data_IF_743774208575
#
_entry.id   IF_743774208575
#
_cell.length_a   1.000
_cell.length_b   1.000
_cell.length_c   1.000
_cell.angle_alpha   90.00
_cell.angle_beta   90.00
_cell.angle_gamma   90.00
#
_symmetry.space_group_name_H-M   'P 1'
#
loop_
_entity.id
_entity.type
_entity.pdbx_description
1 polymer ?
#
# COMPACT_ATOMS: atom_id res chain seq x y z
N UNK A 1 -2.57 15.85 -10.36
CA UNK A 1 -1.78 15.80 -9.39
C UNK A 1 -1.66 13.95 -9.79
N UNK A 2 -0.02 13.20 -8.99
CA UNK A 2 0.23 12.24 -9.48
C UNK A 2 -0.60 11.04 -8.50
N UNK A 3 -1.01 11.65 -7.41
CA UNK A 3 -2.05 10.58 -7.00
C UNK A 3 -3.68 11.80 -6.75
N UNK A 4 -4.55 11.21 -7.28
CA UNK A 4 -6.01 12.06 -7.45
C UNK A 4 -5.97 12.04 -6.21
N UNK A 5 -5.71 12.12 -4.67
CA UNK A 5 -5.84 12.36 -3.25
C UNK A 5 -4.89 13.71 -2.74
N UNK A 6 -3.93 13.50 -3.35
CA UNK A 6 -2.27 14.36 -3.19
C UNK A 6 -1.43 13.45 -2.16
N UNK A 7 -1.92 12.55 -2.03
CA UNK A 7 -1.41 11.97 -0.84
C UNK A 7 -0.41 11.13 -1.68
N UNK A 8 1.10 10.91 -0.75
CA UNK A 8 1.76 9.79 -0.63
C UNK A 8 2.12 8.42 -0.17
N UNK A 9 2.63 7.45 -0.39
CA UNK A 9 3.95 7.00 -1.43
C UNK A 9 2.79 6.86 -2.81
N UNK A 10 3.79 6.94 -3.69
CA UNK A 10 3.28 6.38 -4.98
C UNK A 10 4.48 5.53 -5.47
N UNK A 11 4.20 4.39 -6.10
CA UNK A 11 4.57 3.53 -6.84
C UNK A 11 4.43 3.61 -8.46
N UNK A 12 6.03 3.90 -8.90
CA UNK A 12 6.06 3.53 -9.89
C UNK A 12 6.29 2.80 -11.27
N UNK A 13 5.50 2.23 -11.88
CA UNK A 13 6.15 1.02 -12.24
C UNK A 13 6.48 0.73 -14.03
N UNK A 14 7.52 0.58 -14.65
CA UNK A 14 7.46 0.37 -16.10
C UNK A 14 6.76 -0.81 -16.91
N UNK A 15 5.94 -0.68 -17.34
CA UNK A 15 5.19 -1.85 -18.20
C UNK A 15 5.08 -1.67 -19.71
N UNK A 16 5.88 -2.13 -20.89
CA UNK A 16 5.43 -2.08 -21.96
C UNK A 16 6.00 -0.59 -23.04
N UNK A 17 6.90 -0.19 -21.93
CA UNK A 17 7.45 1.00 -22.55
C UNK A 17 6.84 2.46 -22.37
N UNK A 18 5.64 2.33 -21.13
CA UNK A 18 5.16 3.35 -20.66
C UNK A 18 5.09 2.91 -18.67
N UNK A 19 4.68 4.11 -18.22
CA UNK A 19 5.10 4.25 -16.57
C UNK A 19 3.41 4.29 -16.71
N UNK A 20 3.40 3.13 -15.51
CA UNK A 20 2.10 3.19 -14.46
C UNK A 20 2.35 3.49 -13.08
N UNK A 21 1.10 4.23 -13.32
CA UNK A 21 1.67 4.97 -11.13
C UNK A 21 0.34 4.23 -10.35
N UNK A 22 0.95 3.49 -9.44
CA UNK A 22 0.08 3.19 -8.08
C UNK A 22 0.05 3.99 -6.82
N UNK A 23 -1.05 4.09 -6.08
CA UNK A 23 -1.21 5.03 -4.98
C UNK A 23 -2.07 4.03 -4.21
N UNK A 24 -2.33 4.50 -3.39
CA UNK A 24 -2.63 3.96 -2.20
C UNK A 24 -1.37 3.39 -1.69
N UNK A 25 -1.18 2.58 -0.11
CA UNK A 25 -0.19 2.03 0.59
C UNK A 25 -0.92 0.63 0.35
N UNK A 26 -1.91 0.54 0.81
CA UNK A 26 -2.59 -1.12 0.82
C UNK A 26 -2.72 -1.54 -0.58
N UNK A 27 -2.68 -0.76 -1.68
CA UNK A 27 -2.97 -1.44 -3.13
C UNK A 27 -1.44 -1.28 -3.57
N UNK A 28 -0.47 -0.23 -3.46
CA UNK A 28 1.15 -0.81 -3.16
C UNK A 28 1.17 -2.02 -2.68
N UNK A 29 1.03 -2.37 -1.29
CA UNK A 29 1.53 -4.32 -0.58
C UNK A 29 0.72 -4.92 -1.87
N UNK A 30 -0.66 -4.85 -2.05
CA UNK A 30 -0.72 -6.23 -2.93
C UNK A 30 -0.27 -6.61 -4.09
N UNK A 31 -0.40 -5.20 -4.51
CA UNK A 31 0.69 -5.46 -6.07
C UNK A 31 2.13 -6.17 -5.93
N UNK A 32 3.22 -5.65 -4.74
CA UNK A 32 4.08 -6.39 -4.40
C UNK A 32 3.53 -7.79 -3.99
N UNK A 33 2.87 -8.08 -3.29
CA UNK A 33 2.69 -9.41 -2.72
C UNK A 33 2.34 -10.50 -4.07
N UNK A 34 1.77 -9.84 -5.11
CA UNK A 34 1.51 -10.63 -6.28
C UNK A 34 2.41 -11.00 -7.25
N UNK A 35 3.62 -9.62 -7.27
CA UNK A 35 4.64 -9.93 -8.45
C UNK A 35 5.80 -10.25 -7.94
N UNK A 36 5.84 -9.86 -6.43
CA UNK A 36 7.52 -10.44 -5.92
C UNK A 36 7.55 -11.77 -5.68
N UNK A 37 8.84 -12.90 -6.24
CA UNK A 37 9.37 -14.11 -6.15
C UNK A 37 8.57 -14.49 -4.00
N UNK A 38 9.02 -13.32 -3.66
CA UNK A 38 9.09 -13.99 -1.91
C UNK A 38 7.38 -12.95 -1.71
N UNK A 39 6.34 -13.31 -1.24
CA UNK A 39 5.50 -13.07 -0.07
C UNK A 39 5.98 -12.17 0.97
N UNK A 40 5.56 -10.74 1.34
CA UNK A 40 5.69 -10.23 2.24
C UNK A 40 4.79 -11.03 3.08
N UNK A 41 3.83 -11.23 3.21
CA UNK A 41 2.79 -12.24 4.02
C UNK A 41 3.43 -13.04 4.80
N UNK A 42 3.21 -14.28 5.80
CA UNK A 42 3.01 -15.47 5.94
C UNK A 42 2.02 -16.06 5.12
N UNK A 43 2.30 -17.20 4.53
CA UNK A 43 1.39 -18.20 4.12
C UNK A 43 0.20 -18.84 4.81
N UNK A 44 0.50 -18.58 6.41
CA UNK A 44 -1.10 -19.13 6.83
C UNK A 44 -2.03 -18.08 6.64
N UNK A 45 -3.12 -18.22 5.92
CA UNK A 45 -3.80 -17.04 5.87
C UNK A 45 -4.81 -16.44 7.37
N UNK A 46 -4.49 -16.99 8.47
CA UNK A 46 -5.22 -16.52 9.71
C UNK A 46 -4.07 -15.33 9.91
N UNK A 47 -2.63 -15.50 10.19
CA UNK A 47 -1.74 -14.81 10.51
C UNK A 47 -1.58 -13.35 9.40
N UNK A 48 -1.50 -13.77 7.78
CA UNK A 48 -1.79 -12.86 7.29
C UNK A 48 -3.18 -11.86 7.69
N UNK A 49 -3.87 -12.22 7.65
CA UNK A 49 -5.88 -11.62 7.77
C UNK A 49 -4.99 -10.42 8.88
N UNK A 50 -4.42 -11.05 9.83
CA UNK A 50 -3.90 -10.05 11.05
C UNK A 50 -3.08 -9.23 10.71
N UNK A 51 -2.23 -9.69 10.26
CA UNK A 51 -1.17 -8.63 9.51
C UNK A 51 -1.64 -7.38 8.80
N UNK A 52 -3.07 -7.85 7.82
CA UNK A 52 -3.44 -7.00 7.19
C UNK A 52 -4.20 -5.35 8.15
N UNK A 53 -4.99 -6.24 8.88
CA UNK A 53 -5.37 -5.74 10.14
C UNK A 53 -4.94 -4.90 10.46
N UNK A 54 -3.90 -4.88 11.31
CA UNK A 54 -2.53 -4.28 12.21
C UNK A 54 -2.39 -2.64 10.85
N UNK A 55 -1.93 -3.03 9.70
CA UNK A 55 -1.53 -2.10 8.90
C UNK A 55 -2.43 -0.76 8.83
N UNK A 56 -3.91 -2.03 8.44
CA UNK A 56 -4.89 -0.92 8.45
C UNK A 56 -5.41 0.25 9.97
N UNK A 57 -5.51 -0.46 10.77
CA UNK A 57 -5.55 0.41 12.19
C UNK A 57 -4.12 1.24 12.16
N UNK A 58 -2.94 0.71 11.89
CA UNK A 58 -1.98 1.80 11.65
C UNK A 58 -2.41 3.14 11.01
N UNK A 59 -2.92 2.81 9.84
CA UNK A 59 -3.16 3.78 8.90
C UNK A 59 -4.02 4.79 9.37
N UNK A 60 -5.01 4.34 9.65
CA UNK A 60 -5.79 5.28 10.50
C UNK A 60 -5.49 6.01 11.45
N UNK A 61 -4.66 5.60 12.41
CA UNK A 61 -4.44 6.50 13.33
C UNK A 61 -3.12 7.48 12.76
N UNK A 62 -2.46 6.93 11.61
CA UNK A 62 -1.17 7.98 10.63
C UNK A 62 -2.09 9.19 10.36
N UNK A 63 -3.46 8.44 9.21
CA UNK A 63 -4.36 9.25 9.07
C UNK A 63 -4.87 10.35 9.58
N UNK A 64 -5.41 10.21 11.28
CA UNK A 64 -5.78 10.93 12.24
C UNK A 64 -5.00 12.01 12.30
N UNK A 65 -3.54 11.66 12.70
CA UNK A 65 -2.18 12.65 13.23
C UNK A 65 -2.64 13.67 12.01
N UNK A 66 -2.60 12.49 10.51
CA UNK A 66 -2.05 14.20 9.71
C UNK A 66 -3.46 14.92 9.71
N UNK A 67 -4.65 14.87 9.89
CA UNK A 67 -5.77 15.47 10.14
C UNK A 67 -5.56 16.82 11.19
N UNK A 68 -4.88 16.63 11.95
CA UNK A 68 -4.57 17.23 13.22
C UNK A 68 -3.44 18.68 12.84
N UNK A 69 -2.79 18.08 12.36
CA UNK A 69 -1.24 19.37 11.57
C UNK A 69 -1.33 19.62 10.45
N UNK A 70 -2.74 20.00 9.23
CA UNK A 70 -3.55 20.03 8.05
C UNK A 70 -4.23 21.65 8.19
#
# INVERSE_FOLDING_TARGET
>A
AVSPLGRVPLLRVPQNGEETVIFESAVILEFLEETLANPLHPADPLARARHRAWIEFGSAILNAIGRFYS
#
